data_IF_874408870789
#
_entry.id   IF_874408870789
#
_cell.length_a   1.000
_cell.length_b   1.000
_cell.length_c   1.000
_cell.angle_alpha   90.00
_cell.angle_beta   90.00
_cell.angle_gamma   90.00
#
_symmetry.space_group_name_H-M   'P 1'
#
loop_
_entity.id
_entity.type
_entity.pdbx_description
1 polymer ?
#
# COMPACT_ATOMS: atom_id res chain seq x y z
N UNK A 1 -11.33 -43.75 15.23
CA UNK A 1 -10.92 -42.37 14.88
C UNK A 1 -12.08 -42.08 13.68
N UNK A 2 -12.38 -41.11 13.82
CA UNK A 2 -13.36 -40.25 13.34
C UNK A 2 -12.82 -39.45 12.34
N UNK A 3 -13.17 -39.87 11.14
CA UNK A 3 -12.06 -38.75 10.18
C UNK A 3 -12.90 -36.81 10.29
N UNK A 4 -11.86 -36.62 10.66
CA UNK A 4 -12.35 -35.14 10.88
C UNK A 4 -13.02 -34.64 9.26
N UNK A 5 -14.01 -34.06 8.91
CA UNK A 5 -14.22 -33.53 8.22
C UNK A 5 -13.89 -32.23 8.30
N UNK A 6 -12.50 -32.32 7.05
CA UNK A 6 -11.67 -31.04 6.91
C UNK A 6 -13.07 -29.80 6.11
N UNK A 7 -13.53 -29.62 6.69
CA UNK A 7 -15.18 -28.87 6.12
C UNK A 7 -13.98 -27.50 5.15
N UNK A 8 -14.13 -26.97 3.84
CA UNK A 8 -13.63 -26.35 3.16
C UNK A 8 -13.53 -24.98 4.26
N UNK A 9 -12.45 -24.45 3.51
CA UNK A 9 -12.50 -23.53 4.78
C UNK A 9 -13.54 -22.33 3.90
N UNK A 10 -13.85 -21.16 4.52
CA UNK A 10 -14.74 -20.06 4.35
C UNK A 10 -14.43 -19.32 3.40
N UNK A 11 -15.46 -19.35 1.96
CA UNK A 11 -14.55 -18.73 0.92
C UNK A 11 -15.00 -16.84 1.83
N UNK A 12 -13.55 -16.15 1.44
CA UNK A 12 -13.54 -14.97 1.81
C UNK A 12 -14.45 -13.59 1.35
N UNK A 13 -15.23 -13.18 2.47
CA UNK A 13 -16.39 -12.28 1.89
C UNK A 13 -16.28 -11.18 0.38
N UNK A 14 -17.25 -10.81 -0.49
CA UNK A 14 -17.72 -10.39 -1.63
C UNK A 14 -16.70 -8.94 -1.55
N UNK A 15 -17.09 -8.09 -1.10
CA UNK A 15 -16.44 -6.91 -0.35
C UNK A 15 -14.65 -6.77 -0.39
N UNK A 16 -13.90 -8.29 -0.24
CA UNK A 16 -12.49 -8.31 -0.24
C UNK A 16 -11.95 -8.30 -1.99
N UNK A 17 -12.41 -8.64 -2.48
CA UNK A 17 -12.35 -8.64 -3.92
C UNK A 17 -11.75 -6.51 -4.26
N UNK A 18 -13.34 -5.86 -3.80
CA UNK A 18 -13.31 -4.50 -4.20
C UNK A 18 -12.49 -3.50 -3.46
N UNK A 19 -12.22 -4.32 -2.18
CA UNK A 19 -11.08 -3.42 -1.32
C UNK A 19 -9.72 -3.66 -1.99
N UNK A 20 -9.17 -4.55 -1.93
CA UNK A 20 -7.83 -4.95 -3.02
C UNK A 20 -7.90 -4.04 -4.23
N UNK A 21 -8.88 -3.83 -5.13
CA UNK A 21 -9.15 -2.82 -5.96
C UNK A 21 -8.91 -1.71 -5.63
N UNK A 22 -9.54 -0.80 -4.63
CA UNK A 22 -9.30 -0.08 -4.35
C UNK A 22 -8.29 0.11 -3.85
N UNK A 23 -7.46 -0.52 -2.84
CA UNK A 23 -5.66 -0.74 -1.84
C UNK A 23 -5.17 -0.50 -3.32
N UNK A 24 -5.27 -1.12 -4.31
CA UNK A 24 -4.50 -1.16 -5.84
C UNK A 24 -4.20 0.39 -6.87
N UNK A 25 -5.59 1.07 -6.73
CA UNK A 25 -5.76 1.79 -7.30
C UNK A 25 -5.51 3.42 -6.26
N UNK A 26 -5.43 2.74 -5.05
CA UNK A 26 -4.80 3.97 -4.13
C UNK A 26 -3.08 4.24 -4.59
N UNK A 27 -2.26 2.90 -4.16
CA UNK A 27 -0.68 2.52 -4.22
C UNK A 27 -0.61 3.36 -5.85
N UNK A 28 -1.47 3.17 -6.81
CA UNK A 28 -1.66 3.58 -8.41
C UNK A 28 -1.33 4.93 -8.76
N UNK A 29 -2.14 5.49 -7.42
CA UNK A 29 -2.18 7.39 -7.30
C UNK A 29 -1.60 7.70 -6.37
N UNK A 30 -0.62 7.05 -5.34
CA UNK A 30 0.48 7.08 -4.97
C UNK A 30 1.59 7.49 -5.62
N UNK A 31 1.90 6.41 -6.12
CA UNK A 31 3.28 6.02 -7.18
C UNK A 31 3.27 7.62 -8.45
N UNK A 32 1.65 7.41 -8.69
CA UNK A 32 2.12 8.99 -9.63
C UNK A 32 2.54 10.21 -8.91
N UNK A 33 1.81 10.27 -7.97
CA UNK A 33 1.85 11.56 -7.30
C UNK A 33 3.43 11.64 -6.52
N UNK A 34 4.19 10.68 -6.21
CA UNK A 34 5.64 10.36 -5.57
C UNK A 34 6.18 10.88 -6.55
N UNK A 35 6.12 10.49 -8.07
CA UNK A 35 7.14 10.83 -9.06
C UNK A 35 6.84 12.18 -9.70
N UNK A 36 5.72 12.88 -9.52
CA UNK A 36 5.35 13.92 -10.01
C UNK A 36 5.76 15.21 -9.38
N UNK A 37 6.53 14.83 -7.51
CA UNK A 37 7.29 15.63 -6.75
C UNK A 37 8.33 15.89 -7.27
N UNK A 38 9.30 14.76 -8.20
CA UNK A 38 10.64 15.44 -8.81
C UNK A 38 10.26 16.88 -9.42
N UNK A 39 9.20 16.98 -10.62
CA UNK A 39 9.73 18.14 -11.56
C UNK A 39 8.93 19.32 -10.52
N UNK A 40 8.22 18.83 -9.56
CA UNK A 40 7.97 20.18 -8.80
C UNK A 40 8.98 20.66 -7.43
N UNK A 41 9.97 19.94 -6.42
CA UNK A 41 10.49 19.85 -5.88
C UNK A 41 11.50 20.02 -6.26
N UNK A 42 12.12 19.64 -7.21
CA UNK A 42 13.43 19.08 -7.78
C UNK A 42 14.15 18.02 -6.96
N UNK A 43 15.63 17.77 -7.25
CA UNK A 43 16.59 16.17 -6.77
C UNK A 43 16.75 15.99 -6.10
N UNK A 44 16.51 16.65 -4.73
CA UNK A 44 16.85 16.50 -3.50
C UNK A 44 17.25 15.28 -3.10
N UNK A 45 18.05 14.10 -2.18
CA UNK A 45 17.80 13.41 -1.80
C UNK A 45 16.83 12.64 -1.29
N UNK A 46 15.99 13.10 -0.25
CA UNK A 46 14.94 13.35 0.73
C UNK A 46 13.97 12.98 -0.96
N UNK A 47 13.68 13.61 -1.95
CA UNK A 47 12.79 14.34 -2.85
C UNK A 47 12.91 12.63 -3.86
N UNK A 48 14.08 12.42 -4.16
CA UNK A 48 14.58 11.11 -5.33
C UNK A 48 14.29 10.09 -4.33
N UNK A 49 14.59 9.95 -2.91
CA UNK A 49 13.89 8.56 -2.10
C UNK A 49 12.60 8.24 -2.41
N UNK A 50 12.04 9.76 -1.61
CA UNK A 50 10.57 9.71 -2.04
C UNK A 50 9.75 9.08 -3.21
N UNK A 51 10.29 9.56 -4.42
CA UNK A 51 10.24 9.00 -5.78
C UNK A 51 10.37 7.90 -5.66
N UNK A 52 11.44 7.05 -5.26
CA UNK A 52 11.89 5.51 -5.48
C UNK A 52 10.72 4.63 -4.86
N UNK A 53 10.13 5.29 -3.61
CA UNK A 53 8.69 4.99 -2.78
C UNK A 53 7.56 4.77 -3.88
N UNK A 54 7.23 5.91 -4.90
CA UNK A 54 6.34 5.57 -5.86
C UNK A 54 6.82 4.62 -7.13
N UNK A 55 8.06 4.23 -7.21
CA UNK A 55 8.19 3.04 -8.21
C UNK A 55 8.07 1.71 -7.38
N UNK A 56 7.95 1.72 -5.78
CA UNK A 56 7.86 0.53 -5.20
C UNK A 56 6.11 0.20 -5.47
N UNK A 57 5.42 1.55 -5.07
CA UNK A 57 3.89 1.11 -5.24
C UNK A 57 3.28 1.10 -6.46
N UNK A 58 3.40 1.50 -7.29
CA UNK A 58 3.36 1.26 -9.12
C UNK A 58 3.82 -0.60 -8.87
N UNK A 59 4.36 -0.96 -8.56
CA UNK A 59 4.87 -2.29 -8.20
C UNK A 59 3.75 -3.08 -7.55
N UNK A 60 3.44 -2.36 -6.39
CA UNK A 60 2.23 -2.96 -5.67
C UNK A 60 1.12 -2.65 -5.90
N UNK A 61 0.72 -1.89 -6.51
CA UNK A 61 -0.54 -2.04 -6.92
C UNK A 61 -1.20 -2.18 -7.86
N UNK A 62 0.00 -2.79 -8.96
CA UNK A 62 -0.17 -3.86 -10.31
C UNK A 62 0.42 -5.19 -9.77
N UNK A 63 0.79 -5.53 -8.91
CA UNK A 63 0.73 -6.84 -8.28
C UNK A 63 -0.47 -7.09 -7.61
N UNK A 64 -1.65 -6.66 -7.06
CA UNK A 64 -2.43 -6.51 -6.10
C UNK A 64 -3.78 -6.64 -7.55
N UNK A 65 -3.59 -5.96 -8.52
CA UNK A 65 -4.38 -6.27 -9.77
C UNK A 65 -4.25 -7.60 -10.15
N UNK A 66 -2.98 -7.73 -10.75
CA UNK A 66 -2.85 -9.03 -11.18
C UNK A 66 -3.18 -10.76 -10.29
N UNK A 67 -2.81 -10.32 -8.68
CA UNK A 67 -3.12 -11.26 -7.52
C UNK A 67 -2.02 -11.58 -7.08
N UNK A 68 -0.85 -11.22 -7.43
CA UNK A 68 0.33 -11.36 -6.50
C UNK A 68 0.32 -12.21 -5.25
N UNK A 69 0.67 -13.36 -4.88
CA UNK A 69 0.40 -13.51 -3.44
C UNK A 69 1.55 -12.52 -2.75
N UNK A 70 2.45 -12.45 -3.05
CA UNK A 70 3.05 -11.34 -1.80
C UNK A 70 2.54 -9.86 -1.52
N UNK A 71 1.92 -9.53 -3.03
CA UNK A 71 1.51 -7.91 -3.07
C UNK A 71 0.66 -6.95 -1.79
N UNK A 72 -0.32 -8.55 -1.43
CA UNK A 72 -0.86 -8.05 0.31
C UNK A 72 0.02 -7.71 1.66
N UNK A 73 0.95 -8.85 1.70
CA UNK A 73 1.83 -8.31 2.89
C UNK A 73 2.79 -7.51 2.46
N UNK A 74 3.36 -7.37 1.14
CA UNK A 74 4.08 -5.89 1.13
C UNK A 74 3.58 -4.87 1.18
N UNK A 75 2.16 -4.62 0.83
CA UNK A 75 1.39 -3.66 0.70
C UNK A 75 0.64 -3.26 2.62
N UNK A 76 1.07 -3.51 3.24
CA UNK A 76 0.67 -3.38 5.09
C UNK A 76 2.43 -2.98 5.28
N UNK A 77 3.17 -3.77 4.78
CA UNK A 77 4.84 -3.15 5.34
C UNK A 77 5.14 -1.87 4.39
N UNK A 78 5.54 -1.66 3.20
CA UNK A 78 5.99 -0.61 2.49
C UNK A 78 5.01 0.59 2.75
N UNK A 79 4.15 0.93 2.03
CA UNK A 79 3.11 1.90 2.77
C UNK A 79 3.44 2.00 4.14
N UNK A 80 3.08 1.07 5.64
CA UNK A 80 3.93 1.61 6.85
C UNK A 80 4.90 2.17 7.05
N UNK A 81 6.19 1.64 6.08
CA UNK A 81 7.20 2.62 6.39
C UNK A 81 7.31 4.05 5.96
N UNK A 82 6.44 4.16 4.56
CA UNK A 82 6.66 4.73 3.88
C UNK A 82 6.10 5.87 4.53
N UNK A 83 4.81 5.68 4.88
CA UNK A 83 4.03 6.71 6.25
C UNK A 83 4.50 6.96 7.20
N UNK A 84 5.24 6.17 7.85
CA UNK A 84 6.30 6.63 8.84
C UNK A 84 7.53 7.68 8.34
N UNK A 85 8.08 7.47 7.08
CA UNK A 85 9.11 7.72 6.88
C UNK A 85 8.46 9.80 6.47
N UNK A 86 7.25 9.43 5.52
CA UNK A 86 6.71 10.94 5.14
C UNK A 86 6.29 11.54 6.34
N UNK A 87 5.76 11.27 7.92
CA UNK A 87 5.51 11.56 8.59
C UNK A 87 7.41 12.70 9.55
N UNK A 88 8.43 11.83 9.58
CA UNK A 88 9.11 12.21 10.18
C UNK A 88 9.70 13.09 8.48
N UNK A 89 9.94 13.04 7.58
CA UNK A 89 10.40 14.06 6.74
C UNK A 89 9.37 15.69 6.52
N UNK A 90 7.86 15.18 6.85
CA UNK A 90 7.35 16.73 7.67
C UNK A 90 7.71 16.61 8.19
N UNK A 91 7.70 16.34 9.43
CA UNK A 91 7.79 17.41 10.66
C UNK A 91 9.75 17.92 11.22
N UNK A 92 10.61 17.37 10.61
CA UNK A 92 12.09 17.60 9.98
C UNK A 92 12.91 18.03 9.08
N UNK A 93 12.28 17.44 7.95
CA UNK A 93 13.26 18.22 6.99
C UNK A 93 12.12 19.04 5.99
N UNK A 94 11.27 19.10 5.29
CA UNK A 94 10.24 19.86 4.67
C UNK A 94 8.86 19.66 4.87
N UNK A 95 8.30 20.31 5.35
CA UNK A 95 6.68 20.61 5.25
C UNK A 95 6.17 21.11 3.99
N UNK A 96 5.27 20.13 2.99
CA UNK A 96 4.84 19.76 1.85
C UNK A 96 3.95 19.23 1.85
N UNK A 97 2.60 19.77 0.86
CA UNK A 97 1.47 18.95 0.90
C UNK A 97 1.90 17.47 0.37
N UNK A 98 2.35 17.25 -0.72
CA UNK A 98 2.54 15.72 -0.95
C UNK A 98 2.95 15.14 0.08
N UNK A 99 3.46 15.02 1.11
CA UNK A 99 4.09 14.30 2.22
C UNK A 99 2.86 14.29 3.39
N UNK A 100 2.19 15.04 2.97
CA UNK A 100 0.39 15.17 4.40
C UNK A 100 0.23 14.38 3.15
N UNK A 101 -0.64 14.62 1.93
CA UNK A 101 -1.17 13.27 0.49
C UNK A 101 -0.73 12.14 1.02
N UNK A 102 0.25 11.57 0.89
CA UNK A 102 1.24 10.38 0.96
C UNK A 102 0.95 9.75 2.20
N UNK A 103 0.88 10.18 3.29
CA UNK A 103 0.84 9.77 4.65
C UNK A 103 -0.31 9.51 4.61
N UNK A 104 -1.81 10.56 4.37
CA UNK A 104 -2.98 10.02 4.18
C UNK A 104 -3.61 9.15 3.38
N UNK A 105 -3.19 8.59 2.15
CA UNK A 105 -3.07 7.57 1.98
C UNK A 105 -2.68 6.28 2.16
N UNK A 106 -1.38 6.32 3.46
CA UNK A 106 -0.86 5.04 3.32
C UNK A 106 -2.04 4.71 4.75
N UNK A 107 -2.76 5.54 5.25
CA UNK A 107 -3.96 5.24 6.47
C UNK A 107 -5.04 4.89 5.84
N UNK A 108 -4.97 4.89 4.71
CA UNK A 108 -6.03 4.23 4.36
C UNK A 108 -5.68 2.68 3.49
N UNK A 109 -5.15 2.90 2.66
CA UNK A 109 -4.02 1.40 1.77
C UNK A 109 -3.56 0.58 3.16
N UNK A 110 -3.43 0.80 3.72
CA UNK A 110 -2.30 -0.35 5.20
C UNK A 110 -3.53 -0.67 5.86
N UNK A 111 -4.71 -0.60 6.55
CA UNK A 111 -6.08 -1.30 7.20
C UNK A 111 -6.57 -1.57 6.18
N UNK A 112 -7.11 -1.14 4.57
CA UNK A 112 -7.48 -2.12 3.52
C UNK A 112 -6.70 -3.04 3.45
N UNK A 113 -5.33 -3.45 3.16
CA UNK A 113 -4.67 -4.24 2.92
C UNK A 113 -4.51 -5.16 3.98
N UNK A 114 -4.27 -5.06 5.12
CA UNK A 114 -4.70 -5.57 6.58
C UNK A 114 -5.84 -6.79 6.62
N UNK A 115 -6.79 -5.58 6.33
CA UNK A 115 -8.34 -6.29 6.55
C UNK A 115 -8.70 -7.49 4.94
N UNK A 116 -8.43 -7.00 3.83
CA UNK A 116 -7.94 -8.51 2.68
C UNK A 116 -7.05 -9.81 3.45
N UNK A 117 -6.03 -8.99 4.03
CA UNK A 117 -5.20 -10.27 3.94
C UNK A 117 -5.45 -11.17 5.56
N UNK A 118 -6.06 -10.72 6.11
CA UNK A 118 -6.53 -11.62 7.23
C UNK A 118 -7.86 -12.30 7.13
N UNK A 119 -8.75 -11.71 6.14
CA UNK A 119 -9.66 -12.46 5.34
C UNK A 119 -9.56 -13.17 4.63
N UNK A 120 -8.57 -13.07 3.60
CA UNK A 120 -7.48 -14.03 2.61
C UNK A 120 -7.35 -15.38 3.28
N UNK A 121 -6.73 -15.58 4.62
CA UNK A 121 -6.14 -16.52 5.38
C UNK A 121 -7.02 -17.01 6.25
N UNK A 122 -8.18 -16.81 6.61
CA UNK A 122 -9.25 -17.34 7.22
C UNK A 122 -10.24 -18.11 6.11
N UNK A 123 -9.62 -18.33 4.77
CA UNK A 123 -10.13 -19.38 4.02
C UNK A 123 -8.88 -19.80 3.36
#
# INVERSE_FOLDING_TARGET
MKAMDQAAPPRPPAWTARARQTAAWLLLLSAVTHVLQVPVYGTEGNVLGAAGFGVVYAVLGTGLLRGWPGALPASIVLPAIGGTLGVLRFLFLHNNPFSVWHVVLDLVIVPLAIACYLKGRAG
#
